data_IF_738256513386
#
_entry.id   IF_738256513386
#
_cell.length_a   1.000
_cell.length_b   1.000
_cell.length_c   1.000
_cell.angle_alpha   90.00
_cell.angle_beta   90.00
_cell.angle_gamma   90.00
#
_symmetry.space_group_name_H-M   'P 1'
#
loop_
_entity.id
_entity.type
_entity.pdbx_description
1 polymer ?
#
# COMPACT_ATOMS: atom_id res chain seq x y z
N UNK A 1 -9.60 -5.48 0.61
CA UNK A 1 -8.44 -5.04 -0.62
C UNK A 1 -8.85 -3.69 -0.97
N UNK A 2 -7.70 -2.87 0.44
CA UNK A 2 -7.71 -1.25 -0.23
C UNK A 2 -6.58 -1.14 -1.18
N UNK A 3 -7.35 -0.15 -2.05
CA UNK A 3 -6.33 0.28 -2.92
C UNK A 3 -6.16 2.03 -3.32
N UNK A 4 -5.10 2.35 -3.06
CA UNK A 4 -4.41 3.70 -2.88
C UNK A 4 -3.54 4.38 -4.16
N UNK A 5 -3.24 5.26 -4.27
CA UNK A 5 -2.62 5.66 -5.74
C UNK A 5 -1.09 6.19 -5.22
N UNK A 6 -0.03 5.76 -6.05
CA UNK A 6 1.21 5.92 -5.79
C UNK A 6 1.74 6.82 -4.82
N UNK A 7 0.91 8.05 -5.21
CA UNK A 7 1.13 9.63 -5.05
C UNK A 7 0.67 9.56 -3.43
N UNK A 8 -0.41 9.18 -3.21
CA UNK A 8 -0.90 9.36 -1.78
C UNK A 8 0.26 8.26 -0.98
N UNK A 9 0.24 6.82 -1.27
CA UNK A 9 1.36 6.00 -0.84
C UNK A 9 3.16 7.16 -0.67
N UNK A 10 3.26 7.18 -1.63
CA UNK A 10 4.76 8.36 -1.02
C UNK A 10 4.33 9.01 -0.09
N UNK A 11 3.03 10.26 -0.04
CA UNK A 11 3.02 10.93 0.87
C UNK A 11 2.94 10.00 2.68
N UNK A 12 2.55 9.06 2.72
CA UNK A 12 1.86 8.49 3.60
C UNK A 12 2.66 6.85 3.76
N UNK A 13 3.67 6.77 3.29
CA UNK A 13 4.93 5.54 2.85
C UNK A 13 4.84 4.70 4.85
N UNK A 14 4.99 5.34 5.27
CA UNK A 14 5.20 4.73 7.01
C UNK A 14 3.90 4.27 7.52
N UNK A 15 2.92 5.50 7.69
CA UNK A 15 1.57 4.99 7.53
C UNK A 15 1.02 3.88 7.11
N UNK A 16 1.01 4.17 5.38
CA UNK A 16 0.66 2.61 4.87
C UNK A 16 1.23 1.37 5.43
N UNK A 17 2.60 1.50 5.13
CA UNK A 17 2.86 0.17 5.87
C UNK A 17 2.78 -0.17 7.15
N UNK A 18 2.64 0.70 8.13
CA UNK A 18 2.33 0.59 9.44
C UNK A 18 0.93 -0.45 9.07
N UNK A 19 -0.20 0.07 8.46
CA UNK A 19 -1.31 -0.29 8.16
C UNK A 19 -1.28 -1.58 7.61
N UNK A 20 -0.27 -2.09 6.58
CA UNK A 20 -0.81 -2.87 5.99
C UNK A 20 -0.74 -3.82 7.30
N UNK A 21 0.78 -3.77 7.88
CA UNK A 21 1.42 -4.53 8.65
C UNK A 21 0.21 -5.04 10.13
N UNK A 22 -0.82 -3.80 10.87
CA UNK A 22 -1.56 -4.21 11.70
C UNK A 22 -3.06 -4.29 11.73
N UNK A 23 -3.02 -4.37 10.02
CA UNK A 23 -4.70 -4.77 9.70
C UNK A 23 -4.67 -5.89 9.15
N UNK A 24 -3.29 -6.47 8.93
CA UNK A 24 -2.63 -8.05 8.08
C UNK A 24 -3.63 -7.52 6.55
N UNK A 25 -3.74 -6.61 5.97
CA UNK A 25 -4.55 -6.66 4.57
C UNK A 25 -4.10 -6.23 3.75
N UNK A 26 -3.52 -6.69 2.44
CA UNK A 26 -2.65 -6.53 1.30
C UNK A 26 -3.87 -4.91 0.81
N UNK A 27 -2.49 -4.13 0.21
CA UNK A 27 -2.65 -3.16 -0.01
C UNK A 27 -2.73 -2.80 -1.83
N UNK A 28 -3.38 -2.66 -2.22
CA UNK A 28 -2.65 -2.25 -3.96
C UNK A 28 -2.37 -0.51 -4.18
N UNK A 29 -1.05 -0.74 -4.42
CA UNK A 29 -0.72 0.77 -4.90
C UNK A 29 -0.95 1.00 -6.36
N UNK A 30 -2.01 1.60 -6.85
CA UNK A 30 -2.22 1.70 -8.18
C UNK A 30 -1.56 3.07 -8.48
N UNK A 31 -1.04 3.20 -9.84
CA UNK A 31 -0.31 4.26 -10.61
C UNK A 31 -1.10 4.45 -12.13
N UNK A 32 -1.17 6.15 -11.81
CA UNK A 32 -2.01 6.35 -13.16
C UNK A 32 -0.93 6.30 -14.42
N UNK A 33 0.68 6.13 -13.79
CA UNK A 33 1.56 6.39 -14.60
C UNK A 33 2.37 5.16 -15.26
N UNK A 34 1.77 3.52 -14.55
CA UNK A 34 2.30 2.55 -15.13
C UNK A 34 1.64 1.29 -14.05
N UNK A 35 2.78 0.53 -13.80
CA UNK A 35 2.19 -1.14 -13.38
C UNK A 35 1.93 -0.55 -12.04
N UNK A 36 1.12 -0.78 -11.21
CA UNK A 36 0.59 -0.81 -10.14
C UNK A 36 1.66 -1.94 -9.41
N UNK A 37 1.95 -1.91 -7.63
CA UNK A 37 2.27 -3.12 -6.69
C UNK A 37 1.53 -2.95 -5.96
N UNK A 38 1.66 -4.23 -5.23
CA UNK A 38 0.81 -4.79 -3.96
C UNK A 38 1.78 -4.52 -2.68
N UNK A 39 1.29 -3.96 -1.62
CA UNK A 39 2.21 -4.38 -0.13
C UNK A 39 1.35 -5.83 0.14
N UNK A 40 2.08 -6.28 0.97
CA UNK A 40 1.60 -7.81 1.91
C UNK A 40 2.52 -7.45 3.27
N UNK A 41 1.87 -7.63 4.32
CA UNK A 41 2.70 -7.39 5.77
C UNK A 41 3.91 -8.65 5.36
N UNK A 42 5.08 -8.04 6.09
CA UNK A 42 5.94 -8.79 6.63
C UNK A 42 5.40 -10.48 7.12
N UNK A 43 4.68 -10.37 8.20
CA UNK A 43 3.87 -11.50 9.05
C UNK A 43 2.81 -12.24 8.57
N UNK A 44 3.00 -11.69 6.72
CA UNK A 44 1.24 -12.29 6.28
C UNK A 44 1.88 -13.34 4.98
#
# INVERSE_FOLDING_TARGET
MTSITVTAFRQNIYQTIAQVNNNNTPITITSTKGKGAILVGEDD
#
